data_IF_399236045260
#
_entry.id   IF_399236045260
#
_cell.length_a   1.000
_cell.length_b   1.000
_cell.length_c   1.000
_cell.angle_alpha   90.00
_cell.angle_beta   90.00
_cell.angle_gamma   90.00
#
_symmetry.space_group_name_H-M   'P 1'
#
loop_
_entity.id
_entity.type
_entity.pdbx_description
1 polymer ?
#
# COMPACT_ATOMS: atom_id res chain seq x y z
N UNK A 1 0.22 -5.94 0.42
CA UNK A 1 0.83 -5.96 -1.13
C UNK A 1 2.23 -7.07 -0.99
N UNK A 2 2.71 -6.50 0.01
CA UNK A 2 4.15 -7.45 0.24
C UNK A 2 3.99 -8.77 0.75
N UNK A 3 2.88 -8.78 2.02
CA UNK A 3 3.42 -10.00 2.30
C UNK A 3 1.97 -10.33 1.81
N UNK A 4 1.09 -10.29 1.15
CA UNK A 4 0.44 -11.06 -0.09
C UNK A 4 1.15 -11.96 -1.01
N UNK A 5 1.91 -11.20 -1.98
CA UNK A 5 2.93 -11.33 -2.63
C UNK A 5 4.11 -12.40 -1.91
N UNK A 6 4.45 -12.24 -1.40
CA UNK A 6 5.38 -13.87 -0.05
C UNK A 6 4.63 -14.73 0.02
N UNK A 7 3.52 -15.35 -0.33
CA UNK A 7 2.69 -16.34 0.31
C UNK A 7 2.28 -17.17 -0.89
N UNK A 8 3.04 -18.10 -0.82
CA UNK A 8 2.66 -19.50 -1.59
C UNK A 8 1.19 -19.60 -2.33
N UNK A 9 0.68 -19.48 -3.74
CA UNK A 9 -0.89 -19.26 -3.81
C UNK A 9 -1.61 -19.94 -3.40
N UNK A 10 -0.95 -21.40 -3.07
CA UNK A 10 -1.92 -22.09 -2.24
C UNK A 10 -2.28 -22.08 -1.46
N UNK A 11 -1.71 -21.39 -0.68
CA UNK A 11 -2.34 -20.77 0.48
C UNK A 11 -2.44 -19.49 0.90
N UNK A 12 -2.75 -19.03 -0.07
CA UNK A 12 -3.39 -17.38 -0.48
C UNK A 12 -5.00 -17.09 -1.09
N UNK A 13 -5.79 -17.36 -0.30
CA UNK A 13 -7.09 -17.75 -0.52
C UNK A 13 -7.58 -15.90 -1.14
N UNK A 14 -7.26 -14.67 -0.88
CA UNK A 14 -7.43 -13.83 -1.11
C UNK A 14 -6.81 -12.50 -0.38
N UNK A 15 -6.72 -11.58 -1.07
CA UNK A 15 -6.06 -10.19 -0.83
C UNK A 15 -6.78 -8.97 -1.35
N UNK A 16 -6.61 -7.74 -0.95
CA UNK A 16 -7.69 -6.49 -1.24
C UNK A 16 -7.00 -5.30 -1.26
N UNK A 17 -7.25 -4.71 -2.46
CA UNK A 17 -6.86 -3.02 -2.46
C UNK A 17 -7.59 -2.14 -2.00
N UNK A 18 -7.67 -1.68 -0.71
CA UNK A 18 -8.58 -1.04 0.08
C UNK A 18 -8.22 1.02 -0.65
N UNK A 19 -7.12 0.95 -1.31
CA UNK A 19 -6.74 2.48 -1.31
C UNK A 19 -7.93 2.24 -2.94
N UNK A 20 -8.34 1.34 -3.77
CA UNK A 20 -9.28 1.81 -4.36
C UNK A 20 -10.75 2.01 -4.40
N UNK A 21 -11.15 1.89 -3.18
CA UNK A 21 -12.22 2.11 -2.13
C UNK A 21 -12.61 3.65 -1.83
N UNK A 22 -11.62 4.32 -1.88
CA UNK A 22 -11.53 5.71 -1.13
C UNK A 22 -10.80 6.94 -2.37
N UNK A 23 -11.28 8.42 -2.02
CA UNK A 23 -10.74 9.33 -2.92
C UNK A 23 -9.74 9.71 -2.75
N UNK A 24 -9.20 10.01 -1.39
CA UNK A 24 -7.73 10.29 -0.52
C UNK A 24 -6.51 9.21 -0.66
N UNK A 25 -5.75 9.78 -1.39
CA UNK A 25 -4.19 9.25 -1.57
C UNK A 25 -3.73 9.70 -0.37
N UNK A 26 -3.23 8.55 0.05
CA UNK A 26 -1.71 9.23 1.58
C UNK A 26 -0.18 9.27 1.22
N UNK A 27 -0.13 7.87 0.10
CA UNK A 27 0.89 7.96 -0.73
C UNK A 27 1.54 7.51 -2.02
N UNK A 28 2.40 7.80 -2.42
CA UNK A 28 2.54 7.79 -3.84
C UNK A 28 3.70 6.20 -4.02
N UNK A 29 3.36 5.68 -5.28
CA UNK A 29 3.79 4.37 -5.20
C UNK A 29 2.55 2.86 -4.85
N UNK A 30 2.01 3.35 -3.93
CA UNK A 30 0.76 2.24 -3.49
C UNK A 30 0.62 1.44 -4.86
N UNK A 31 0.59 -0.35 -3.92
CA UNK A 31 0.09 -0.93 -5.16
C UNK A 31 -1.28 -0.90 -5.74
N UNK A 32 -1.33 -0.91 -7.09
CA UNK A 32 -2.44 -0.55 -7.79
C UNK A 32 -3.67 -1.44 -8.25
N UNK A 33 -4.77 -2.01 -8.30
CA UNK A 33 -5.48 -2.93 -9.21
C UNK A 33 -5.58 -2.88 -10.55
N UNK A 34 -5.09 -4.05 -11.19
CA UNK A 34 -4.73 -4.33 -12.37
C UNK A 34 -5.76 -5.52 -12.92
N UNK A 35 -6.24 -5.58 -13.09
CA UNK A 35 -7.79 -6.54 -14.14
C UNK A 35 -7.82 -7.15 -12.95
N UNK A 36 -8.12 -6.99 -11.53
CA UNK A 36 -8.03 -7.79 -10.37
C UNK A 36 -7.55 -7.96 -9.65
N UNK A 37 -5.92 -8.17 -9.93
CA UNK A 37 -4.99 -8.27 -9.30
C UNK A 37 -4.02 -6.73 -9.13
N UNK A 38 -2.88 -7.34 -7.84
CA UNK A 38 -2.24 -6.08 -7.54
C UNK A 38 -0.81 -6.79 -7.35
N UNK A 39 0.24 -5.54 -7.61
CA UNK A 39 1.68 -6.23 -6.86
C UNK A 39 2.37 -5.49 -6.12
N UNK A 40 3.04 -6.08 -4.71
CA UNK A 40 4.05 -5.05 -4.53
C UNK A 40 4.95 -4.28 -5.14
N UNK A 41 5.36 -2.90 -4.33
CA UNK A 41 6.76 -2.67 -5.23
C UNK A 41 8.06 -3.75 -5.45
N UNK A 42 8.58 -2.97 -6.26
CA UNK A 42 10.00 -3.24 -6.37
C UNK A 42 11.48 -2.77 -5.43
N UNK A 43 10.84 -1.00 -4.97
CA UNK A 43 11.69 -0.87 -4.65
C UNK A 43 11.90 -1.20 -3.21
N UNK A 44 13.24 -0.54 -1.94
CA UNK A 44 13.66 -0.85 -1.19
C UNK A 44 12.21 -0.75 0.16
N UNK A 45 12.06 -1.44 1.15
CA UNK A 45 10.92 -1.03 2.19
C UNK A 45 9.59 -1.65 1.41
N UNK A 46 8.88 -0.80 1.82
CA UNK A 46 7.44 -0.70 1.36
C UNK A 46 7.42 -0.43 0.13
N UNK A 47 7.77 0.75 -0.54
CA UNK A 47 8.08 1.00 -1.93
C UNK A 47 7.42 2.37 -2.15
N UNK A 48 6.68 2.67 -0.97
CA UNK A 48 5.58 4.16 -0.78
C UNK A 48 6.37 5.30 -0.34
N UNK A 49 5.65 6.59 -1.08
CA UNK A 49 6.41 7.96 -0.53
C UNK A 49 5.21 8.65 0.18
N UNK A 50 5.16 9.03 1.46
CA UNK A 50 4.32 9.96 1.71
C UNK A 50 3.91 10.90 1.39
N UNK A 51 2.74 11.01 0.68
CA UNK A 51 2.09 12.61 0.41
C UNK A 51 1.71 13.87 1.27
N UNK A 52 2.82 14.55 2.41
CA UNK A 52 3.19 15.08 3.02
C UNK A 52 1.82 16.32 3.23
N UNK A 53 1.60 16.58 2.38
CA UNK A 53 0.17 17.86 1.94
C UNK A 53 -0.84 17.16 2.15
N UNK A 54 -0.97 15.87 2.42
CA UNK A 54 -2.21 15.13 2.61
C UNK A 54 -2.21 14.50 3.82
N UNK A 55 -0.85 14.09 4.45
CA UNK A 55 -1.00 13.51 6.11
C UNK A 55 -1.13 14.71 6.77
N UNK A 56 -0.01 15.75 6.34
CA UNK A 56 -0.04 16.95 7.16
C UNK A 56 0.70 16.52 8.66
N UNK A 57 0.97 17.36 9.46
CA UNK A 57 1.67 17.74 10.77
C UNK A 57 1.31 16.32 11.81
N UNK A 58 2.69 15.83 12.25
CA UNK A 58 2.31 14.92 13.25
C UNK A 58 1.42 15.76 14.45
N UNK A 59 0.25 14.83 15.03
CA UNK A 59 -0.40 14.89 15.95
C UNK A 59 -0.41 15.02 17.40
N UNK A 60 1.07 14.18 17.22
CA UNK A 60 1.59 13.83 18.52
C UNK A 60 3.32 13.59 18.59
N UNK A 61 4.13 14.56 18.80
CA UNK A 61 5.77 13.58 19.24
C UNK A 61 5.98 13.72 20.69
N UNK A 62 6.41 12.63 20.42
CA UNK A 62 6.98 12.60 21.83
C UNK A 62 8.65 12.59 22.04
N UNK A 63 8.92 13.15 23.23
CA UNK A 63 10.52 13.36 23.47
C UNK A 63 11.07 12.30 24.26
#
# INVERSE_FOLDING_TARGET
SHLAQGVPPELLFTSTDFNSYVTVSAAEGAPQRKNGRMSASKEPGLGVTLREEVIGEPVLVLE
#
